data_IF_114373931327
#
_entry.id   IF_114373931327
#
_cell.length_a   1.000
_cell.length_b   1.000
_cell.length_c   1.000
_cell.angle_alpha   90.00
_cell.angle_beta   90.00
_cell.angle_gamma   90.00
#
_symmetry.space_group_name_H-M   'P 1'
#
loop_
_entity.id
_entity.type
_entity.pdbx_description
1 polymer ?
#
# COMPACT_ATOMS: atom_id res chain seq x y z
N UNK A 1 9.04 12.21 -16.03
CA UNK A 1 8.44 10.70 -15.62
C UNK A 1 6.88 12.03 -15.85
N UNK A 2 6.29 12.94 -14.55
CA UNK A 2 4.68 13.45 -14.80
C UNK A 2 4.21 14.00 -16.28
N UNK A 3 5.09 13.93 -17.45
CA UNK A 3 4.26 14.56 -18.74
C UNK A 3 3.64 12.70 -19.24
N UNK A 4 4.03 11.57 -18.82
CA UNK A 4 4.05 10.16 -19.38
C UNK A 4 2.00 9.94 -18.99
N UNK A 5 1.52 9.46 -19.38
CA UNK A 5 -0.02 8.83 -19.46
C UNK A 5 0.06 7.65 -19.34
N UNK A 6 -0.96 7.08 -18.45
CA UNK A 6 -1.21 5.57 -18.12
C UNK A 6 -0.01 4.83 -18.03
N UNK A 7 -0.26 3.46 -18.76
CA UNK A 7 1.18 2.99 -18.43
C UNK A 7 2.54 2.40 -18.82
N UNK A 8 2.62 3.60 -20.10
CA UNK A 8 4.02 4.45 -20.14
C UNK A 8 4.67 4.93 -18.43
N UNK A 9 3.94 5.80 -17.79
CA UNK A 9 3.91 6.75 -16.40
C UNK A 9 4.49 5.09 -15.68
N UNK A 10 4.07 4.07 -15.44
CA UNK A 10 4.07 2.83 -14.61
C UNK A 10 5.23 1.94 -14.87
N UNK A 11 5.14 2.05 -16.23
CA UNK A 11 6.55 1.00 -16.69
C UNK A 11 8.23 1.67 -16.24
N UNK A 12 7.72 3.29 -16.90
CA UNK A 12 8.34 4.12 -16.63
C UNK A 12 9.08 4.49 -15.21
N UNK A 13 8.46 4.67 -14.37
CA UNK A 13 9.03 4.54 -12.43
C UNK A 13 9.33 3.54 -12.04
N UNK A 14 8.94 1.93 -12.76
CA UNK A 14 9.35 0.64 -12.05
C UNK A 14 10.27 0.74 -12.82
N UNK A 15 10.92 0.76 -13.76
CA UNK A 15 12.61 0.97 -14.76
C UNK A 15 13.40 1.82 -13.90
N UNK A 16 13.13 3.40 -13.31
CA UNK A 16 13.59 3.96 -12.63
C UNK A 16 14.21 3.51 -11.07
N UNK A 17 13.16 2.91 -10.69
CA UNK A 17 13.25 2.56 -9.39
C UNK A 17 14.14 1.51 -9.71
N UNK A 18 14.62 0.27 -10.66
CA UNK A 18 15.39 -0.68 -10.51
C UNK A 18 16.74 -0.03 -10.97
N UNK A 19 16.83 1.31 -12.02
CA UNK A 19 18.15 1.69 -11.89
C UNK A 19 18.87 2.45 -10.78
N UNK A 20 17.59 3.18 -9.60
CA UNK A 20 18.17 3.85 -8.23
C UNK A 20 18.63 2.21 -7.69
N UNK A 21 18.18 1.47 -7.52
CA UNK A 21 18.18 -0.40 -6.76
C UNK A 21 19.82 -0.44 -7.40
N UNK A 22 19.88 -0.49 -9.01
CA UNK A 22 21.16 -1.08 -9.26
C UNK A 22 22.70 -0.27 -9.14
N UNK A 23 22.01 1.55 -8.91
CA UNK A 23 23.22 2.07 -8.57
C UNK A 23 23.62 2.11 -6.99
N UNK A 24 22.25 2.02 -6.04
CA UNK A 24 23.16 1.52 -4.27
C UNK A 24 23.27 0.41 -4.45
N UNK A 25 23.30 -0.72 -4.92
CA UNK A 25 23.92 -2.46 -5.11
C UNK A 25 25.49 -1.99 -5.40
N UNK A 26 25.66 -0.75 -6.41
CA UNK A 26 26.98 -1.06 -6.75
C UNK A 26 27.78 0.13 -5.97
N UNK A 27 27.22 0.63 -5.18
CA UNK A 27 27.90 2.52 -4.66
C UNK A 27 28.55 1.33 -3.25
N UNK A 28 29.36 1.24 -3.41
CA UNK A 28 30.34 0.53 -2.37
C UNK A 28 30.40 1.31 -1.25
N UNK A 29 31.17 2.32 -1.70
CA UNK A 29 31.60 3.64 -0.53
C UNK A 29 30.74 4.45 0.39
N UNK A 30 29.34 4.10 0.28
CA UNK A 30 28.35 4.56 0.57
C UNK A 30 27.29 3.83 1.07
N UNK A 31 26.56 2.71 0.65
CA UNK A 31 25.82 1.63 1.06
C UNK A 31 26.19 0.51 1.64
N UNK A 32 27.57 0.66 1.54
CA UNK A 32 27.97 -1.29 1.58
C UNK A 32 27.75 -1.79 0.16
N UNK A 33 26.99 -1.29 -0.76
CA UNK A 33 26.87 -2.06 -2.01
C UNK A 33 25.76 -3.13 -1.57
N UNK A 34 26.19 -4.34 -2.78
CA UNK A 34 25.49 -5.53 -2.43
C UNK A 34 25.05 -6.02 -0.86
N UNK A 35 26.25 -5.59 0.13
CA UNK A 35 25.94 -6.51 1.68
C UNK A 35 24.81 -5.31 1.99
N UNK A 36 24.57 -4.09 1.67
CA UNK A 36 23.52 -3.21 2.44
C UNK A 36 24.42 -2.74 4.07
N UNK A 37 23.20 -2.05 4.65
CA UNK A 37 23.90 -0.96 5.42
C UNK A 37 23.50 -1.89 6.48
N UNK A 38 24.39 -2.06 7.15
CA UNK A 38 24.20 -3.13 8.66
C UNK A 38 24.48 -2.44 9.86
N UNK A 39 23.99 -2.28 10.95
CA UNK A 39 24.28 -1.76 12.59
C UNK A 39 23.64 -0.44 12.20
N UNK A 40 22.61 -0.08 11.78
CA UNK A 40 21.10 0.57 11.97
C UNK A 40 21.07 0.52 13.30
N UNK A 41 21.26 1.52 14.39
CA UNK A 41 20.48 1.50 15.90
C UNK A 41 19.10 1.11 15.80
N UNK A 42 18.61 0.01 16.32
CA UNK A 42 17.73 -0.54 16.56
C UNK A 42 16.76 0.47 17.52
N UNK A 43 15.51 1.54 16.73
CA UNK A 43 14.39 1.76 17.68
C UNK A 43 14.02 0.51 18.76
N UNK A 44 14.58 0.69 19.43
CA UNK A 44 13.98 -0.41 20.71
C UNK A 44 12.46 -0.32 21.26
N UNK A 45 11.68 1.34 20.79
CA UNK A 45 10.68 1.00 21.37
C UNK A 45 9.38 0.86 20.25
N UNK A 46 8.27 0.21 19.97
CA UNK A 46 7.35 0.18 18.73
C UNK A 46 6.70 0.87 18.75
N UNK A 47 6.52 2.12 20.25
CA UNK A 47 5.70 2.69 20.33
C UNK A 47 5.95 4.32 19.51
N UNK A 48 7.31 4.46 19.14
CA UNK A 48 7.98 5.62 18.19
C UNK A 48 7.23 5.27 16.67
N UNK A 49 7.56 3.75 16.09
CA UNK A 49 7.06 3.70 15.10
C UNK A 49 5.89 3.47 15.19
N UNK A 50 4.93 3.57 15.45
CA UNK A 50 3.57 3.53 15.81
C UNK A 50 3.04 4.92 16.00
N UNK A 51 3.87 5.44 16.58
CA UNK A 51 3.26 6.78 16.83
C UNK A 51 3.46 8.10 15.52
N UNK A 52 4.80 7.97 14.47
CA UNK A 52 5.22 8.19 13.63
C UNK A 52 4.24 7.88 12.31
N UNK A 53 3.81 6.38 12.30
CA UNK A 53 2.99 6.07 11.36
C UNK A 53 1.61 6.81 11.79
N UNK A 54 1.24 6.79 12.47
CA UNK A 54 -0.07 7.32 12.90
C UNK A 54 -0.61 8.51 12.65
N UNK A 55 0.71 9.74 13.24
CA UNK A 55 0.84 11.44 12.65
C UNK A 55 1.10 10.99 11.01
N UNK A 56 1.65 10.13 10.03
CA UNK A 56 1.53 10.07 8.90
C UNK A 56 0.22 9.99 8.50
N UNK A 57 -0.41 8.79 9.32
CA UNK A 57 -1.74 8.65 8.67
C UNK A 57 -2.99 9.48 8.78
N UNK A 58 -2.57 10.80 10.20
CA UNK A 58 -3.96 11.33 9.94
C UNK A 58 -3.25 12.27 9.50
N UNK A 59 -2.05 13.17 8.92
CA UNK A 59 -2.03 14.22 7.95
C UNK A 59 -1.77 14.28 6.70
N UNK A 60 -1.99 12.17 6.32
CA UNK A 60 -2.54 12.09 4.88
C UNK A 60 -3.91 12.86 4.64
N UNK A 61 -4.78 11.60 5.82
CA UNK A 61 -6.28 12.03 6.07
C UNK A 61 -7.02 13.56 5.44
N UNK A 62 -5.86 14.12 6.29
CA UNK A 62 -6.38 15.98 6.38
C UNK A 62 -5.95 16.41 5.28
N UNK A 63 -4.85 16.08 4.43
CA UNK A 63 -4.44 16.88 3.26
C UNK A 63 -5.61 16.21 2.10
N UNK A 64 -5.67 14.64 2.17
CA UNK A 64 -6.57 14.34 0.69
C UNK A 64 -8.33 15.18 0.94
N UNK A 65 -8.47 15.70 2.47
CA UNK A 65 -9.99 15.92 3.02
C UNK A 65 -10.01 17.88 2.86
N UNK A 66 -8.61 18.47 2.40
CA UNK A 66 -8.39 19.50 2.33
C UNK A 66 -8.81 20.00 1.10
N UNK A 67 -8.86 21.22 0.45
CA UNK A 67 -8.93 21.91 -1.07
C UNK A 67 -7.95 21.15 -2.04
N UNK A 68 -6.71 21.14 -1.13
CA UNK A 68 -5.68 20.01 -2.61
C UNK A 68 -6.17 19.07 -2.32
N UNK A 69 -6.81 18.16 -1.35
CA UNK A 69 -7.34 16.68 -1.87
C UNK A 69 -8.81 16.74 -2.76
N UNK A 70 -9.37 18.23 -2.62
CA UNK A 70 -10.51 17.64 -3.95
C UNK A 70 -10.17 18.36 -5.23
N UNK A 71 -8.69 19.11 -5.32
CA UNK A 71 -8.26 19.03 -6.51
C UNK A 71 -7.43 17.71 -7.03
N UNK A 72 -6.76 16.96 -6.23
CA UNK A 72 -6.57 15.81 -7.01
C UNK A 72 -7.72 14.57 -6.94
N UNK A 73 -8.72 14.93 -6.26
CA UNK A 73 -10.02 13.84 -6.20
C UNK A 73 -10.46 14.44 -8.00
N UNK A 74 -10.58 15.48 -8.59
CA UNK A 74 -11.29 16.05 -9.63
C UNK A 74 -10.31 15.82 -10.71
N UNK A 75 -8.75 15.93 -10.56
CA UNK A 75 -7.81 15.52 -11.73
C UNK A 75 -8.04 13.98 -11.45
N UNK A 76 -7.97 12.78 -10.66
CA UNK A 76 -8.41 11.59 -11.07
C UNK A 76 -9.53 11.06 -11.66
N UNK A 77 -10.21 12.02 -11.78
CA UNK A 77 -12.05 11.21 -12.14
C UNK A 77 -11.79 11.91 -13.59
N UNK A 78 -11.32 13.12 -14.33
CA UNK A 78 -11.37 13.79 -15.26
C UNK A 78 -10.20 14.85 -15.45
N UNK A 79 -8.73 14.74 -15.91
CA UNK A 79 -7.68 15.51 -16.00
C UNK A 79 -8.60 16.45 -17.06
N UNK A 80 -9.08 16.58 -18.47
CA UNK A 80 -9.25 17.24 -19.16
C UNK A 80 -10.76 18.31 -18.52
N UNK A 81 -11.57 17.96 -17.77
CA UNK A 81 -12.45 18.75 -17.11
C UNK A 81 -12.13 19.20 -15.60
N UNK A 82 -10.93 18.84 -15.24
CA UNK A 82 -10.29 19.83 -14.38
C UNK A 82 -9.34 20.48 -14.62
N UNK A 83 -8.47 20.71 -15.86
CA UNK A 83 -8.01 21.80 -16.47
C UNK A 83 -9.20 22.84 -16.93
N UNK A 84 -10.30 22.56 -17.51
CA UNK A 84 -11.29 23.58 -18.32
C UNK A 84 -11.68 24.21 -16.82
N UNK A 85 -11.77 23.89 -15.59
CA UNK A 85 -12.50 24.23 -14.34
C UNK A 85 -11.18 24.84 -13.81
N UNK A 86 -9.53 25.53 -14.43
CA UNK A 86 -8.16 26.10 -14.08
C UNK A 86 -7.52 25.75 -12.74
N UNK A 87 -7.42 24.16 -13.07
CA UNK A 87 -6.93 23.54 -12.08
C UNK A 87 -5.43 23.20 -12.49
N UNK A 88 -4.70 23.59 -12.10
CA UNK A 88 -2.82 23.26 -12.78
C UNK A 88 -2.53 22.06 -12.71
N UNK A 89 -2.63 21.27 -13.50
CA UNK A 89 -2.75 19.42 -13.28
C UNK A 89 -1.15 19.45 -13.24
N UNK A 90 -0.04 19.88 -13.70
CA UNK A 90 1.18 20.09 -13.46
C UNK A 90 1.96 19.86 -11.71
N UNK A 91 1.35 21.29 -11.71
CA UNK A 91 1.44 21.60 -10.50
C UNK A 91 1.32 20.80 -9.23
N UNK A 92 -0.64 20.44 -9.15
CA UNK A 92 -0.96 19.20 -8.41
C UNK A 92 -0.59 17.89 -8.39
N UNK A 93 -0.02 17.42 -9.57
CA UNK A 93 0.49 15.99 -9.60
C UNK A 93 1.78 16.17 -9.32
N UNK A 94 2.74 17.40 -9.68
CA UNK A 94 4.14 17.31 -8.64
C UNK A 94 4.00 17.27 -7.12
N UNK A 95 2.91 18.10 -6.71
CA UNK A 95 2.94 18.57 -5.05
C UNK A 95 2.69 16.80 -4.49
N UNK A 96 1.60 16.21 -5.33
CA UNK A 96 1.03 14.80 -5.15
C UNK A 96 2.13 13.73 -4.57
N UNK A 97 3.07 13.76 -5.90
CA UNK A 97 4.13 12.88 -6.06
C UNK A 97 5.35 13.49 -4.86
N UNK A 98 5.67 14.59 -4.69
CA UNK A 98 6.44 15.09 -3.48
C UNK A 98 5.70 14.36 -2.00
N UNK A 99 4.81 14.94 -1.83
CA UNK A 99 3.94 14.27 -0.29
C UNK A 99 3.99 12.74 -0.32
N UNK A 100 3.94 12.10 -1.49
CA UNK A 100 4.05 10.84 -1.39
C UNK A 100 5.20 10.02 -1.14
N UNK A 101 6.55 10.45 -1.82
CA UNK A 101 7.90 10.17 -2.03
C UNK A 101 8.13 10.56 -0.82
N UNK A 102 8.25 11.91 0.28
CA UNK A 102 8.26 12.36 1.46
C UNK A 102 7.49 11.03 2.39
N UNK A 103 6.13 10.33 1.87
CA UNK A 103 6.04 9.49 3.60
C UNK A 103 6.47 8.25 2.97
N UNK A 104 6.59 7.90 1.85
CA UNK A 104 7.44 6.73 1.48
C UNK A 104 8.72 6.87 2.13
N UNK A 105 9.83 7.57 2.17
CA UNK A 105 11.05 7.92 2.56
C UNK A 105 10.78 7.89 3.88
N UNK A 106 9.81 8.31 4.87
CA UNK A 106 9.43 7.72 6.15
C UNK A 106 9.55 6.42 6.70
N UNK A 107 8.16 5.66 5.53
CA UNK A 107 8.46 4.76 5.85
C UNK A 107 9.41 3.93 5.33
N UNK A 108 10.13 3.76 4.77
CA UNK A 108 11.73 3.42 4.72
C UNK A 108 12.41 3.34 5.89
N UNK A 109 12.70 4.79 6.14
CA UNK A 109 13.71 4.82 7.89
C UNK A 109 12.90 4.37 8.69
N UNK A 110 11.57 3.56 9.22
CA UNK A 110 10.81 3.06 10.17
C UNK A 110 11.21 2.10 9.68
N UNK A 111 10.90 1.04 8.51
CA UNK A 111 10.96 0.03 8.27
C UNK A 111 12.83 -0.81 8.50
N UNK A 112 13.68 0.31 7.91
CA UNK A 112 15.19 0.18 8.24
C UNK A 112 15.79 0.18 9.72
N UNK A 113 15.11 1.13 10.35
CA UNK A 113 15.35 1.06 12.15
C UNK A 113 14.47 0.08 12.83
N UNK A 114 13.33 -0.78 12.05
CA UNK A 114 13.23 -1.91 12.45
C UNK A 114 13.62 -2.88 12.60
N UNK A 115 14.49 -3.14 10.92
CA UNK A 115 15.14 -4.57 10.86
C UNK A 115 16.48 -4.49 11.55
N UNK A 116 17.34 -2.99 11.55
CA UNK A 116 18.65 -2.94 11.93
C UNK A 116 19.47 -2.78 11.02
N UNK A 117 18.71 -3.48 9.94
CA UNK A 117 19.67 -3.28 8.36
C UNK A 117 18.56 -3.32 7.40
N UNK A 118 19.29 -2.70 6.38
CA UNK A 118 18.97 -2.30 4.84
C UNK A 118 19.75 -3.08 3.55
N UNK A 119 18.53 -3.98 3.14
CA UNK A 119 19.58 -4.97 2.12
C UNK A 119 18.96 -4.67 1.07
N UNK A 120 19.60 -4.02 -0.15
CA UNK A 120 18.66 -3.98 -1.15
C UNK A 120 18.03 -5.04 -2.07
N UNK A 121 18.42 -6.10 -1.97
CA UNK A 121 17.87 -7.20 -2.13
C UNK A 121 16.23 -7.48 -1.63
N UNK A 122 15.81 -6.38 -0.71
CA UNK A 122 14.78 -6.81 0.16
C UNK A 122 13.84 -5.61 -0.77
N UNK A 123 14.45 -4.40 -1.72
CA UNK A 123 13.67 -3.63 -2.31
C UNK A 123 13.35 -4.20 -4.13
N UNK A 124 13.26 -5.57 -4.40
CA UNK A 124 12.75 -5.49 -5.69
C UNK A 124 11.47 -5.68 -5.93
N UNK A 125 11.09 -5.53 -7.39
CA UNK A 125 10.18 -4.93 -7.78
C UNK A 125 8.86 -5.45 -7.65
N UNK A 126 8.79 -7.02 -6.90
CA UNK A 126 8.46 -7.75 -6.06
C UNK A 126 7.27 -7.09 -4.79
N UNK A 127 7.96 -6.07 -4.02
CA UNK A 127 7.42 -5.63 -3.14
C UNK A 127 6.59 -4.45 -3.79
N UNK A 128 6.67 -4.09 -5.00
CA UNK A 128 5.60 -3.27 -5.28
C UNK A 128 4.65 -3.50 -5.71
N UNK A 129 4.60 -4.97 -6.19
CA UNK A 129 3.54 -5.49 -5.82
C UNK A 129 2.61 -5.92 -5.33
N UNK A 130 3.62 -6.31 -4.11
CA UNK A 130 2.63 -6.16 -2.70
C UNK A 130 1.72 -5.13 -2.11
N UNK A 131 2.55 -3.91 -2.62
CA UNK A 131 2.09 -2.43 -2.22
C UNK A 131 0.51 -2.54 -3.17
N UNK A 132 0.54 -3.00 -4.29
CA UNK A 132 -0.36 -2.27 -5.43
C UNK A 132 -1.49 -3.64 -4.81
N UNK A 133 -0.83 -4.61 -4.25
CA UNK A 133 -2.05 -5.52 -3.94
C UNK A 133 -2.89 -4.96 -2.42
N UNK A 134 -2.01 -4.09 -1.48
CA UNK A 134 -2.84 -3.89 -0.63
C UNK A 134 -3.74 -2.61 -0.79
N UNK A 135 -3.10 -1.60 -1.70
CA UNK A 135 -4.07 -0.63 -2.31
C UNK A 135 -5.36 -1.14 -2.99
N UNK A 136 -5.41 -1.85 -4.24
CA UNK A 136 -6.30 -2.69 -5.03
C UNK A 136 -7.27 -3.28 -4.07
N UNK A 137 -6.89 -4.21 -2.87
CA UNK A 137 -7.64 -4.79 -1.76
C UNK A 137 -8.45 -3.97 -0.92
N UNK A 138 -7.53 -2.82 -0.74
CA UNK A 138 -8.02 -2.29 0.17
C UNK A 138 -8.93 -1.14 -0.35
N UNK A 139 -9.14 -0.87 -1.55
CA UNK A 139 -9.54 0.04 -2.50
C UNK A 139 -9.30 1.40 -3.04
N UNK A 140 -8.37 1.46 -4.25
CA UNK A 140 -8.05 2.43 -4.75
C UNK A 140 -8.75 3.64 -4.33
N UNK A 141 -8.37 4.20 -3.89
CA UNK A 141 -9.53 5.80 -3.27
C UNK A 141 -9.54 6.07 -2.03
N UNK A 142 -9.51 5.27 -1.39
CA UNK A 142 -9.93 5.17 0.16
C UNK A 142 -8.33 4.89 0.74
N UNK A 143 -8.07 6.34 1.61
CA UNK A 143 -6.94 5.79 2.75
C UNK A 143 -6.97 4.80 3.95
N UNK A 144 -7.87 4.87 4.71
CA UNK A 144 -8.93 3.97 5.29
C UNK A 144 -8.62 2.82 4.64
N UNK A 145 -9.10 2.67 3.85
CA UNK A 145 -10.00 1.22 2.47
C UNK A 145 -8.01 0.34 2.59
N UNK A 146 -7.05 1.40 2.36
CA UNK A 146 -5.40 0.88 1.83
C UNK A 146 -5.38 0.66 3.58
N UNK A 147 -5.30 1.32 4.65
CA UNK A 147 -4.49 0.83 6.12
C UNK A 147 -5.30 -0.65 6.59
N UNK A 148 -6.55 -0.38 6.00
CA UNK A 148 -7.09 -1.81 6.33
C UNK A 148 -6.83 -3.29 5.72
N UNK A 149 -6.45 -2.84 4.09
CA UNK A 149 -6.02 -3.79 3.42
C UNK A 149 -4.69 -4.29 3.70
N UNK A 150 -3.43 -2.91 4.30
CA UNK A 150 -2.54 -3.14 4.98
C UNK A 150 -2.51 -4.65 5.89
N UNK A 151 -2.97 -4.73 5.95
CA UNK A 151 -3.97 -5.09 8.13
C UNK A 151 -3.88 -6.81 7.29
N UNK A 152 -5.27 -6.79 6.52
CA UNK A 152 -5.47 -8.06 6.29
C UNK A 152 -4.06 -8.83 5.35
N UNK A 153 -3.63 -8.08 4.30
CA UNK A 153 -2.63 -8.97 3.81
C UNK A 153 -1.35 -9.01 4.01
N UNK A 154 -1.23 -8.13 5.47
CA UNK A 154 0.07 -9.19 6.28
C UNK A 154 -0.08 -9.91 6.75
N UNK A 155 -1.71 -10.26 7.54
CA UNK A 155 -2.10 -11.00 8.52
C UNK A 155 -1.92 -12.16 7.65
N UNK A 156 -2.48 -11.43 6.61
CA UNK A 156 -2.83 -13.07 5.83
C UNK A 156 -1.78 -13.67 5.24
N UNK A 157 -0.91 -13.03 4.80
CA UNK A 157 0.49 -13.23 4.29
C UNK A 157 1.09 -14.22 5.56
N UNK A 158 1.15 -13.36 6.77
CA UNK A 158 2.01 -14.47 7.83
C UNK A 158 0.82 -15.62 8.51
N UNK A 159 -0.53 -15.72 8.14
CA UNK A 159 -1.17 -16.73 8.40
C UNK A 159 -0.53 -17.82 7.32
N UNK A 160 -0.68 -17.83 6.23
CA UNK A 160 -0.12 -18.41 5.16
C UNK A 160 0.93 -19.30 5.16
N UNK A 161 1.72 -18.59 6.30
CA UNK A 161 3.42 -19.49 6.06
C UNK A 161 3.10 -20.32 7.02
N UNK A 162 1.94 -20.44 7.70
CA UNK A 162 2.01 -22.19 8.56
C UNK A 162 1.59 -23.19 7.75
N UNK A 163 1.33 -23.16 5.88
CA UNK A 163 1.24 -23.66 5.27
C UNK A 163 2.75 -23.78 4.14
N UNK A 164 3.93 -23.35 4.63
CA UNK A 164 4.86 -23.07 3.72
C UNK A 164 6.02 -24.20 5.27
N UNK A 165 5.69 -24.38 6.48
CA UNK A 165 6.19 -25.73 6.75
C UNK A 165 5.60 -27.17 6.43
N UNK A 166 7.22 -28.28 6.00
CA UNK A 166 6.23 -29.39 5.91
C UNK A 166 5.38 -30.27 6.88
N UNK A 167 4.19 -30.22 6.32
CA UNK A 167 3.69 -30.92 7.61
C UNK A 167 3.59 -32.33 7.43
N UNK A 168 3.95 -33.36 8.00
CA UNK A 168 4.55 -34.73 8.51
C UNK A 168 2.98 -34.87 8.78
N UNK A 169 2.03 -34.97 7.83
CA UNK A 169 0.50 -36.17 8.37
C UNK A 169 1.39 -37.82 8.02
N UNK A 170 1.04 -38.54 8.88
CA UNK A 170 1.06 -40.05 8.71
C UNK A 170 2.38 -40.17 7.86
N UNK A 171 3.61 -39.87 8.20
CA UNK A 171 5.23 -40.54 7.72
C UNK A 171 5.14 -40.06 6.52
N UNK A 172 4.04 -39.41 5.48
CA UNK A 172 4.35 -39.10 4.23
C UNK A 172 4.47 -37.47 3.88
N UNK A 173 5.61 -36.82 3.70
CA UNK A 173 5.60 -36.00 2.98
C UNK A 173 4.53 -35.65 2.04
N UNK A 174 3.79 -34.58 2.33
CA UNK A 174 2.75 -34.03 1.43
C UNK A 174 3.40 -33.33 0.22
N UNK A 175 3.65 -33.40 -0.89
CA UNK A 175 4.26 -32.43 -1.88
C UNK A 175 3.87 -31.37 -2.35
N UNK A 176 2.54 -31.01 -1.73
CA UNK A 176 1.69 -29.65 -1.82
C UNK A 176 2.44 -29.08 -0.95
N UNK A 177 2.59 -28.89 0.25
CA UNK A 177 3.29 -28.18 1.35
C UNK A 177 5.45 -27.87 1.04
N UNK A 178 5.09 -27.27 0.20
CA UNK A 178 6.25 -26.93 -0.35
C UNK A 178 6.96 -25.28 0.09
N UNK A 179 8.19 -24.95 0.49
CA UNK A 179 8.41 -23.63 0.38
C UNK A 179 7.86 -23.00 -0.79
N UNK A 180 7.39 -21.75 -0.30
CA UNK A 180 6.90 -20.61 -1.80
C UNK A 180 5.21 -21.19 -2.12
N UNK A 181 4.53 -22.45 -1.84
CA UNK A 181 2.85 -22.69 -1.16
C UNK A 181 1.93 -21.36 -1.52
N UNK A 182 2.09 -20.32 -0.22
CA UNK A 182 2.05 -19.85 0.39
C UNK A 182 1.65 -18.27 -0.67
N UNK A 183 2.65 -18.34 -1.95
CA UNK A 183 2.69 -17.39 -2.74
C UNK A 183 1.92 -17.26 -3.67
N UNK A 184 1.71 -19.02 -3.93
CA UNK A 184 0.34 -19.21 -5.23
C UNK A 184 -0.68 -19.21 -4.68
N UNK A 185 -1.29 -19.92 -3.06
CA UNK A 185 -2.63 -19.64 -2.72
C UNK A 185 -2.77 -18.02 -2.81
N UNK A 186 -1.47 -16.73 -2.87
CA UNK A 186 -1.96 -15.60 -2.39
C UNK A 186 -2.30 -15.05 -3.83
N UNK A 187 -1.87 -15.37 -4.77
CA UNK A 187 -1.94 -15.22 -6.01
C UNK A 187 -3.21 -15.06 -6.62
N UNK A 188 -4.03 -16.58 -5.98
CA UNK A 188 -5.09 -17.28 -6.42
C UNK A 188 -6.08 -16.20 -5.67
N UNK A 189 -5.84 -16.33 -4.84
CA UNK A 189 -6.73 -15.38 -3.76
C UNK A 189 -6.86 -13.85 -4.53
N UNK A 190 -5.49 -13.26 -4.37
CA UNK A 190 -5.25 -11.83 -5.35
C UNK A 190 -6.58 -11.75 -6.56
N UNK A 191 -6.23 -12.89 -7.86
CA UNK A 191 -7.02 -13.11 -8.76
C UNK A 191 -8.35 -13.41 -8.81
N UNK A 192 -8.91 -13.45 -7.58
CA UNK A 192 -10.23 -13.81 -7.37
C UNK A 192 -10.74 -12.92 -6.53
N UNK A 193 -9.80 -11.82 -5.75
CA UNK A 193 -10.40 -10.32 -5.08
C UNK A 193 -11.03 -9.81 -6.09
N UNK A 194 -9.31 -9.40 -7.29
CA UNK A 194 -9.41 -8.28 -8.20
C UNK A 194 -10.43 -8.61 -9.27
N UNK A 195 -10.91 -9.74 -9.68
CA UNK A 195 -12.13 -10.37 -10.77
C UNK A 195 -13.41 -9.94 -9.59
N UNK A 196 -13.87 -10.75 -8.50
CA UNK A 196 -15.00 -10.32 -8.08
C UNK A 196 -15.30 -8.67 -7.16
N UNK A 197 -14.36 -7.68 -6.18
CA UNK A 197 -14.30 -7.16 -6.11
C UNK A 197 -13.54 -5.99 -6.64
N UNK A 198 -13.88 -5.59 -7.75
CA UNK A 198 -12.73 -4.52 -8.54
C UNK A 198 -12.95 -2.99 -7.84
N UNK A 199 -13.33 -2.66 -7.04
CA UNK A 199 -13.13 -1.92 -6.17
C UNK A 199 -12.87 -1.73 -4.85
N UNK A 200 -12.41 -3.00 -4.23
CA UNK A 200 -11.72 -3.40 -3.11
C UNK A 200 -12.94 -3.51 -2.14
N UNK A 201 -12.59 -3.65 -0.83
CA UNK A 201 -12.62 -3.76 0.66
C UNK A 201 -13.72 -2.40 0.78
N UNK A 202 -13.21 -1.18 0.50
CA UNK A 202 -14.29 -0.02 0.74
C UNK A 202 -14.37 1.19 -0.26
N UNK A 203 -14.12 0.54 -1.43
CA UNK A 203 -14.34 1.38 -2.67
C UNK A 203 -13.73 2.92 -2.35
N UNK A 204 -14.37 3.89 -3.37
CA UNK A 204 -13.89 5.08 -3.27
C UNK A 204 -14.70 5.91 -1.87
N UNK A 205 -14.86 5.00 -0.54
CA UNK A 205 -15.64 5.77 0.23
C UNK A 205 -14.27 5.45 1.41
N UNK A 206 -14.48 6.45 2.15
CA UNK A 206 -13.79 6.93 3.35
C UNK A 206 -14.56 6.57 4.60
N UNK A 207 -13.79 6.00 5.79
CA UNK A 207 -14.33 5.64 6.73
C UNK A 207 -15.39 6.84 7.46
N UNK A 208 -16.43 6.96 7.78
CA UNK A 208 -16.82 8.04 8.54
C UNK A 208 -17.05 7.85 9.77
N UNK A 209 -16.60 8.29 10.51
CA UNK A 209 -17.17 8.71 12.05
C UNK A 209 -18.72 8.45 12.36
N UNK A 210 -19.08 9.58 11.40
CA UNK A 210 -20.36 9.60 12.46
C UNK A 210 -21.60 8.56 11.46
N UNK A 211 -21.30 7.99 10.45
CA UNK A 211 -21.78 6.21 9.56
C UNK A 211 -21.25 5.25 11.06
N UNK A 212 -20.03 5.12 11.45
CA UNK A 212 -19.75 4.11 12.68
C UNK A 212 -20.67 4.39 13.93
N UNK A 213 -20.36 5.94 14.73
CA UNK A 213 -21.66 6.10 15.72
C UNK A 213 -23.13 5.91 15.28
N UNK A 214 -23.48 6.12 14.03
CA UNK A 214 -25.25 6.23 13.55
C UNK A 214 -25.58 4.25 13.42
N UNK A 215 -24.70 3.64 13.53
CA UNK A 215 -24.93 2.18 12.94
C UNK A 215 -24.17 1.52 14.26
N UNK A 216 -23.80 2.36 15.48
CA UNK A 216 -23.69 1.78 16.67
C UNK A 216 -24.66 2.00 17.40
N UNK A 217 -25.50 3.51 17.74
CA UNK A 217 -26.58 4.07 18.03
C UNK A 217 -27.78 2.94 17.32
N UNK A 218 -28.05 2.95 16.13
CA UNK A 218 -29.15 2.14 15.39
C UNK A 218 -28.93 1.30 14.17
N UNK A 219 -28.47 -0.03 14.80
CA UNK A 219 -28.29 -1.57 13.65
C UNK A 219 -29.40 -1.80 12.79
N UNK A 220 -30.69 -1.87 13.36
CA UNK A 220 -31.28 -1.81 12.62
C UNK A 220 -32.22 -0.96 11.21
N UNK A 221 -31.96 0.23 12.15
CA UNK A 221 -32.44 1.65 10.47
C UNK A 221 -31.22 1.39 9.37
N UNK A 222 -30.44 0.79 9.81
CA UNK A 222 -29.29 0.92 8.41
C UNK A 222 -29.88 -0.45 7.19
N UNK A 223 -30.46 -1.63 8.11
CA UNK A 223 -31.32 -2.47 6.91
C UNK A 223 -32.44 -2.49 6.20
N UNK A 224 -33.23 -1.06 6.89
CA UNK A 224 -34.34 -0.56 6.13
C UNK A 224 -34.14 0.52 5.23
N UNK A 225 -32.97 0.91 5.43
CA UNK A 225 -32.99 1.96 4.08
C UNK A 225 -32.25 1.03 2.80
N UNK A 226 -32.00 -0.13 2.97
CA UNK A 226 -31.28 -1.13 1.69
C UNK A 226 -32.36 -1.56 0.73
N UNK A 227 -32.93 -1.61 1.36
CA UNK A 227 -34.38 -2.15 0.29
C UNK A 227 -35.40 -0.96 0.58
N UNK A 228 -35.19 0.28 0.20
CA UNK A 228 -36.14 1.38 0.12
C UNK A 228 -35.23 2.05 -1.23
N UNK A 229 -34.10 1.49 -2.07
CA UNK A 229 -33.36 1.75 -3.03
C UNK A 229 -33.22 0.90 -4.09
N UNK A 230 -33.98 0.29 -4.48
CA UNK A 230 -34.30 -1.24 -5.12
C UNK A 230 -35.80 -0.67 -5.82
#
# INVERSE_FOLDING_TARGET
>A
MLRLRGDYLAVTTLGFSEIIRIWITNAQSITNGALGIKDIPPLNDVRYIFLVTLISFVFITLLVNSSYGRAFKAIREDEIAAEAMGINLFWHKNLAFMVSAFFAGIGGGLYGALLGTVDPKNFLFTLTYNFLLIIVLGGMGSITGSAIGAIIVTAGLEYLRFFDEPLMLFGMDIPLFRPGFRMVIFSVLLMVCVLFWRHGIMGTREFSWQKAINFVKNPLGFIKRKGAAQ
#
